data_IF_568889091395
#
_entry.id   IF_568889091395
#
_cell.length_a   1.000
_cell.length_b   1.000
_cell.length_c   1.000
_cell.angle_alpha   90.00
_cell.angle_beta   90.00
_cell.angle_gamma   90.00
#
_symmetry.space_group_name_H-M   'P 1'
#
loop_
_entity.id
_entity.type
_entity.pdbx_description
1 polymer ?
#
# COMPACT_ATOMS: atom_id res chain seq x y z
N UNK A 1 -10.54 29.90 -32.21
CA UNK A 1 -10.22 28.61 -31.51
C UNK A 1 -10.75 29.06 -29.95
N UNK A 2 -11.60 28.87 -29.61
CA UNK A 2 -12.26 29.27 -28.37
C UNK A 2 -11.09 28.14 -27.08
N UNK A 3 -10.47 29.05 -27.02
CA UNK A 3 -9.86 28.27 -24.97
C UNK A 3 -11.19 27.53 -24.13
N UNK A 4 -11.26 26.74 -23.74
CA UNK A 4 -12.21 26.06 -22.64
C UNK A 4 -11.88 26.74 -21.46
N UNK A 5 -13.12 28.05 -21.64
CA UNK A 5 -13.70 28.69 -20.18
C UNK A 5 -13.11 27.21 -19.08
N UNK A 6 -11.96 26.97 -18.33
CA UNK A 6 -11.79 26.41 -16.97
C UNK A 6 -13.27 26.85 -16.35
N UNK A 7 -13.99 26.47 -15.50
CA UNK A 7 -14.81 27.05 -14.74
C UNK A 7 -13.96 27.39 -13.44
N UNK A 8 -14.08 28.49 -12.75
CA UNK A 8 -13.76 29.13 -11.93
C UNK A 8 -13.26 28.36 -10.37
N UNK A 9 -14.10 27.43 -10.21
CA UNK A 9 -13.88 25.96 -9.62
C UNK A 9 -13.01 24.67 -9.95
N UNK A 10 -11.97 25.35 -10.94
CA UNK A 10 -11.27 23.88 -11.52
C UNK A 10 -9.93 23.69 -11.02
N UNK A 11 -9.86 22.16 -10.53
CA UNK A 11 -9.00 22.02 -9.43
C UNK A 11 -7.21 21.99 -10.37
N UNK A 12 -6.48 22.07 -10.66
CA UNK A 12 -5.39 21.86 -11.37
C UNK A 12 -4.14 21.22 -10.49
N UNK A 13 -3.59 20.09 -11.43
CA UNK A 13 -2.34 19.93 -10.47
C UNK A 13 -1.25 20.29 -10.27
N UNK A 14 -1.24 20.04 -8.94
CA UNK A 14 0.48 21.20 -8.45
C UNK A 14 1.02 20.92 -9.09
N UNK A 15 1.56 19.32 -9.66
CA UNK A 15 2.93 19.13 -10.60
C UNK A 15 2.48 17.99 -11.11
N UNK A 16 3.55 17.61 -12.15
CA UNK A 16 3.65 16.02 -12.67
C UNK A 16 4.65 15.01 -12.24
N UNK A 17 4.67 13.88 -11.91
CA UNK A 17 5.38 12.97 -11.58
C UNK A 17 5.55 12.54 -13.01
N UNK A 18 7.18 11.97 -12.92
CA UNK A 18 7.78 11.28 -14.40
C UNK A 18 7.73 11.73 -15.42
N UNK A 19 8.02 12.86 -15.61
CA UNK A 19 8.65 13.46 -16.74
C UNK A 19 7.15 14.15 -17.34
N UNK A 20 6.13 14.47 -16.39
CA UNK A 20 4.90 14.92 -16.91
C UNK A 20 3.45 14.25 -17.07
N UNK A 21 3.88 12.88 -16.88
CA UNK A 21 2.54 11.55 -16.74
C UNK A 21 1.76 11.84 -16.05
N UNK A 22 1.80 11.61 -14.60
CA UNK A 22 1.03 11.16 -13.58
C UNK A 22 0.68 12.50 -12.66
N UNK A 23 -0.32 12.86 -12.77
CA UNK A 23 -0.71 14.37 -11.81
C UNK A 23 -0.84 14.49 -10.09
N UNK A 24 -0.22 15.12 -9.66
CA UNK A 24 0.10 14.99 -8.22
C UNK A 24 -0.92 16.46 -8.23
N UNK A 25 -1.52 16.11 -6.69
CA UNK A 25 -2.75 17.03 -6.47
C UNK A 25 -2.58 17.48 -4.85
N UNK A 26 -2.13 18.97 -4.35
CA UNK A 26 -1.82 19.49 -3.09
C UNK A 26 -3.09 20.09 -2.76
N UNK A 27 -4.51 19.31 -2.45
CA UNK A 27 -5.90 20.29 -2.28
C UNK A 27 -5.55 21.24 -0.82
N UNK A 28 -5.60 22.33 -1.05
CA UNK A 28 -6.36 22.49 0.58
C UNK A 28 -7.48 21.74 1.10
N UNK A 29 -7.78 21.89 2.62
CA UNK A 29 -8.41 21.53 2.82
C UNK A 29 -10.31 21.56 3.03
N UNK A 30 -10.36 23.20 2.21
CA UNK A 30 -11.81 23.35 1.89
C UNK A 30 -12.03 22.40 0.83
N UNK A 31 -10.78 22.37 -0.54
CA UNK A 31 -11.41 21.34 -1.31
C UNK A 31 -11.10 19.88 -1.33
N UNK A 32 -10.28 19.63 -0.13
CA UNK A 32 -10.50 17.86 0.59
C UNK A 32 -11.60 17.65 1.05
N UNK A 33 -12.58 18.72 1.72
CA UNK A 33 -13.30 18.07 2.31
C UNK A 33 -14.42 17.59 2.24
N UNK A 34 -15.06 17.64 0.65
CA UNK A 34 -15.78 16.65 0.04
C UNK A 34 -15.23 16.06 -1.19
N UNK A 35 -15.04 14.77 -0.43
CA UNK A 35 -14.56 13.73 -1.33
C UNK A 35 -15.20 13.96 -2.47
N UNK A 36 -16.50 13.65 -3.05
CA UNK A 36 -16.75 13.25 -4.07
C UNK A 36 -16.91 14.66 -5.17
N UNK A 37 -17.28 16.02 -4.71
CA UNK A 37 -17.02 17.23 -5.13
C UNK A 37 -15.21 16.88 -5.68
N UNK A 38 -14.53 16.81 -5.16
CA UNK A 38 -12.91 17.10 -5.50
C UNK A 38 -12.37 15.93 -6.53
N UNK A 39 -13.44 14.42 -6.38
CA UNK A 39 -12.83 13.51 -7.30
C UNK A 39 -13.42 13.68 -8.88
N UNK A 40 -14.59 14.44 -8.33
CA UNK A 40 -15.57 14.86 -10.49
C UNK A 40 -14.36 16.11 -10.46
N UNK A 41 -13.96 16.76 -9.93
CA UNK A 41 -12.82 17.94 -10.45
C UNK A 41 -11.79 17.58 -10.71
N UNK A 42 -11.00 16.57 -10.65
CA UNK A 42 -10.11 15.73 -10.92
C UNK A 42 -9.65 14.70 -11.75
N UNK A 43 -11.60 14.08 -11.97
CA UNK A 43 -11.82 13.37 -13.33
C UNK A 43 -10.65 13.27 -14.50
N UNK A 44 -10.97 14.24 -15.12
CA UNK A 44 -10.12 14.44 -16.69
C UNK A 44 -8.93 13.70 -16.46
N UNK A 45 -8.34 14.25 -15.74
CA UNK A 45 -6.71 13.84 -15.19
C UNK A 45 -6.66 12.54 -14.94
N UNK A 46 -7.09 11.94 -14.28
CA UNK A 46 -7.48 10.58 -14.10
C UNK A 46 -7.91 9.53 -14.62
N UNK A 47 -8.63 10.04 -15.88
CA UNK A 47 -9.30 9.18 -16.39
C UNK A 47 -8.36 9.31 -17.57
N UNK A 48 -7.11 10.34 -18.16
CA UNK A 48 -6.14 10.26 -18.95
C UNK A 48 -5.00 9.36 -18.34
N UNK A 49 -4.21 9.59 -17.05
CA UNK A 49 -3.01 8.64 -17.13
C UNK A 49 -3.49 7.62 -16.27
N UNK A 50 -4.83 7.30 -15.80
CA UNK A 50 -5.38 5.98 -15.25
C UNK A 50 -5.04 5.95 -13.68
N UNK A 51 -4.11 6.79 -13.30
CA UNK A 51 -3.41 6.78 -11.86
C UNK A 51 -3.75 8.58 -11.18
N UNK A 52 -3.63 8.71 -9.98
CA UNK A 52 -3.83 10.61 -10.12
C UNK A 52 -3.22 10.04 -8.57
N UNK A 53 -2.36 11.33 -8.08
CA UNK A 53 -1.65 11.12 -6.69
C UNK A 53 -2.43 12.17 -6.23
N UNK A 54 -2.86 11.98 -4.77
CA UNK A 54 -3.59 13.26 -3.83
C UNK A 54 -2.62 13.09 -2.41
N UNK A 55 -2.12 14.61 -2.01
CA UNK A 55 -1.09 14.60 -1.11
C UNK A 55 -2.08 15.44 -0.36
N UNK A 56 -2.82 15.01 1.06
CA UNK A 56 -3.60 15.28 1.79
C UNK A 56 -3.08 16.73 2.40
N UNK A 57 -3.71 17.34 2.69
CA UNK A 57 -3.81 18.73 3.65
C UNK A 57 -2.91 18.05 4.85
N UNK A 58 -2.12 19.05 5.42
CA UNK A 58 -1.05 18.80 6.87
C UNK A 58 -1.96 19.10 7.76
N UNK A 59 -2.97 19.67 8.14
CA UNK A 59 -3.83 19.56 9.26
C UNK A 59 -4.73 18.53 8.80
N UNK A 60 -5.58 17.66 8.09
CA UNK A 60 -6.07 16.73 7.99
C UNK A 60 -4.88 15.56 8.30
N UNK A 61 -3.66 15.40 8.02
CA UNK A 61 -2.78 14.54 9.14
C UNK A 61 -2.72 14.58 9.80
N UNK A 62 -2.22 15.74 10.56
CA UNK A 62 -2.33 16.08 11.96
C UNK A 62 -3.27 15.54 12.87
N UNK A 63 -4.80 15.60 12.45
CA UNK A 63 -5.50 15.47 13.46
C UNK A 63 -6.19 13.97 13.13
N UNK A 64 -5.54 13.10 12.83
CA UNK A 64 -5.42 11.49 12.28
C UNK A 64 -5.40 11.04 14.01
N UNK A 65 -6.06 10.23 14.35
CA UNK A 65 -6.33 9.47 15.54
C UNK A 65 -5.39 8.85 15.79
N UNK A 66 -4.29 8.57 17.07
CA UNK A 66 -2.97 7.71 17.26
C UNK A 66 -3.24 5.95 16.61
N UNK A 67 -2.75 5.35 16.20
CA UNK A 67 -2.50 4.40 16.00
C UNK A 67 -2.41 3.13 17.14
N UNK A 68 -1.70 3.72 17.96
CA UNK A 68 -1.47 2.75 18.77
C UNK A 68 -1.90 1.40 19.24
N UNK A 69 -3.08 1.67 19.62
CA UNK A 69 -4.07 0.61 20.33
C UNK A 69 -4.77 0.24 18.94
N UNK A 70 -4.93 0.79 18.13
CA UNK A 70 -5.55 0.37 16.75
C UNK A 70 -5.03 -0.87 15.85
N UNK A 71 -3.70 -1.03 16.12
CA UNK A 71 -2.48 -1.51 15.22
C UNK A 71 -3.00 -3.25 15.89
N UNK A 72 -3.10 -3.01 17.46
CA UNK A 72 -2.94 -4.05 18.20
C UNK A 72 -4.49 -5.26 18.05
N UNK A 73 -5.05 -4.51 17.13
CA UNK A 73 -6.69 -5.36 16.93
C UNK A 73 -6.66 -6.10 15.44
N UNK A 74 -5.03 -5.79 14.93
CA UNK A 74 -5.29 -6.66 13.68
C UNK A 74 -4.01 -7.60 13.92
N UNK A 75 -4.62 -9.01 13.03
CA UNK A 75 -3.82 -10.23 12.74
C UNK A 75 -3.78 -10.25 11.49
N UNK A 76 -3.09 -10.40 10.65
CA UNK A 76 -3.09 -11.26 9.50
C UNK A 76 -2.92 -12.65 9.75
N UNK A 77 -3.85 -13.09 8.92
CA UNK A 77 -4.01 -14.51 8.97
C UNK A 77 -3.08 -15.59 7.71
N UNK A 78 -3.27 -15.23 6.75
CA UNK A 78 -2.79 -15.93 5.77
C UNK A 78 -2.32 -15.18 4.84
N UNK A 79 -0.79 -14.88 5.35
CA UNK A 79 0.33 -14.47 3.87
C UNK A 79 0.30 -14.79 2.59
N UNK A 80 0.37 -14.06 1.44
CA UNK A 80 0.98 -15.11 0.21
C UNK A 80 2.42 -14.78 0.12
N UNK A 81 3.46 -15.92 -0.05
CA UNK A 81 4.59 -15.82 -0.77
C UNK A 81 4.38 -15.66 -2.20
N UNK A 82 4.69 -15.12 -2.86
CA UNK A 82 4.61 -14.51 -4.37
C UNK A 82 5.80 -15.26 -5.17
N UNK A 83 6.05 -16.13 -5.66
CA UNK A 83 6.59 -17.06 -6.39
C UNK A 83 6.70 -16.33 -7.82
N UNK A 84 7.73 -15.49 -8.19
CA UNK A 84 7.64 -15.00 -9.28
C UNK A 84 8.98 -15.64 -10.58
N UNK A 85 8.40 -15.88 -11.60
CA UNK A 85 9.14 -16.70 -12.58
C UNK A 85 9.00 -16.09 -13.97
N UNK A 86 10.49 -15.66 -14.61
CA UNK A 86 10.13 -15.27 -16.03
C UNK A 86 11.35 -14.42 -16.54
N UNK A 87 11.51 -14.06 -17.42
CA UNK A 87 12.80 -13.03 -17.56
C UNK A 87 12.75 -11.69 -18.68
N UNK A 88 13.24 -10.83 -18.98
CA UNK A 88 13.44 -9.84 -19.92
C UNK A 88 11.90 -9.03 -19.73
N UNK A 89 11.89 -8.69 -18.77
CA UNK A 89 10.31 -7.66 -18.22
C UNK A 89 9.26 -8.52 -18.06
N UNK A 90 9.16 -10.08 -18.67
CA UNK A 90 7.89 -10.74 -18.83
C UNK A 90 7.99 -11.96 -17.82
N UNK A 91 6.86 -11.37 -16.63
CA UNK A 91 7.35 -12.26 -15.65
C UNK A 91 5.53 -13.45 -15.09
N UNK A 92 5.81 -13.90 -14.37
CA UNK A 92 4.40 -14.43 -14.13
C UNK A 92 4.36 -14.99 -12.44
N UNK A 93 3.08 -14.26 -11.85
CA UNK A 93 3.58 -14.17 -10.18
C UNK A 93 2.85 -15.35 -9.93
N UNK A 94 2.58 -16.59 -9.15
CA UNK A 94 1.98 -17.61 -8.29
C UNK A 94 1.89 -17.57 -7.01
N UNK A 95 0.93 -17.11 -6.20
CA UNK A 95 0.59 -17.36 -4.99
C UNK A 95 0.42 -18.48 -4.37
N UNK A 96 1.47 -18.28 -3.52
CA UNK A 96 1.22 -19.50 -2.08
C UNK A 96 0.86 -18.98 -0.92
N UNK A 97 0.00 -19.51 -0.04
CA UNK A 97 -0.69 -19.28 0.32
C UNK A 97 0.03 -19.51 1.76
N UNK A 98 0.40 -18.86 2.48
CA UNK A 98 1.27 -19.83 3.90
C UNK A 98 0.02 -19.74 5.57
N UNK A 99 0.32 -20.48 5.94
CA UNK A 99 0.03 -21.14 6.99
C UNK A 99 -0.05 -20.09 8.44
N UNK A 100 1.00 -19.63 8.52
CA UNK A 100 1.39 -18.58 9.74
C UNK A 100 1.16 -17.30 9.44
N UNK A 101 -0.08 -16.82 10.91
CA UNK A 101 -0.33 -15.82 10.54
C UNK A 101 0.37 -15.02 11.19
N UNK A 102 0.76 -13.47 11.49
CA UNK A 102 1.18 -12.58 12.11
C UNK A 102 0.50 -11.58 12.39
N UNK A 103 0.83 -10.99 14.04
CA UNK A 103 0.55 -9.61 14.64
C UNK A 103 1.46 -8.43 13.54
N UNK A 104 1.07 -7.12 13.81
CA UNK A 104 1.44 -6.15 12.69
C UNK A 104 3.30 -5.79 13.28
N UNK A 105 3.64 -6.34 14.68
CA UNK A 105 5.00 -5.98 15.20
C UNK A 105 5.53 -6.97 14.97
N UNK A 106 5.18 -8.76 14.81
CA UNK A 106 5.53 -9.93 14.10
C UNK A 106 6.12 -9.66 12.52
N UNK A 107 4.66 -9.02 11.90
CA UNK A 107 5.20 -8.62 10.48
C UNK A 107 6.32 -8.03 10.25
N UNK A 108 6.55 -7.04 10.80
CA UNK A 108 7.53 -6.22 11.03
C UNK A 108 9.18 -6.62 11.17
N UNK A 109 9.19 -7.64 11.96
CA UNK A 109 10.09 -8.21 12.88
C UNK A 109 10.78 -9.28 11.48
N UNK A 110 10.17 -10.19 10.61
CA UNK A 110 10.25 -10.44 9.39
C UNK A 110 10.89 -9.79 8.18
N UNK A 111 10.23 -8.19 7.54
CA UNK A 111 10.67 -7.45 6.98
C UNK A 111 12.03 -7.00 7.49
N UNK A 112 12.76 -7.03 8.57
CA UNK A 112 14.01 -6.56 9.08
C UNK A 112 15.12 -8.02 9.34
N UNK A 113 14.56 -9.22 8.23
CA UNK A 113 15.20 -10.37 7.97
C UNK A 113 15.96 -10.33 7.30
N UNK A 114 17.62 -10.66 7.21
CA UNK A 114 18.60 -10.53 5.92
C UNK A 114 17.78 -11.21 4.42
N UNK A 115 16.40 -12.00 4.38
CA UNK A 115 15.81 -12.53 3.22
C UNK A 115 14.60 -11.46 3.12
N UNK A 116 14.68 -10.58 3.42
CA UNK A 116 13.18 -9.20 3.14
C UNK A 116 13.59 -8.41 3.11
N UNK A 117 15.15 -7.76 3.65
CA UNK A 117 15.61 -6.66 3.80
C UNK A 117 15.71 -6.05 2.29
N UNK A 118 15.29 -4.58 2.37
CA UNK A 118 15.54 -3.63 1.24
C UNK A 118 17.01 -4.01 0.59
N UNK A 119 17.36 -3.56 -0.58
CA UNK A 119 19.17 -3.64 -0.95
C UNK A 119 19.60 -2.48 0.15
N UNK A 120 21.08 -2.27 0.38
CA UNK A 120 21.59 -1.30 0.92
C UNK A 120 21.93 -0.04 0.20
N UNK A 121 21.90 1.33 0.96
CA UNK A 121 22.18 2.14 -0.02
C UNK A 121 24.20 2.15 -0.67
N UNK A 122 24.32 2.82 -2.02
CA UNK A 122 25.06 2.89 -2.50
C UNK A 122 26.23 2.99 -1.90
N UNK A 123 27.36 2.44 -1.70
CA UNK A 123 28.79 2.62 -1.06
C UNK A 123 28.45 1.82 0.72
N UNK A 124 27.53 2.03 1.11
CA UNK A 124 26.72 1.03 2.52
C UNK A 124 27.05 -0.47 2.47
N UNK A 125 27.80 -1.60 3.38
CA UNK A 125 27.98 -2.93 3.46
C UNK A 125 26.33 -3.12 4.21
N UNK A 126 25.84 -4.03 3.66
CA UNK A 126 24.77 -4.80 4.37
C UNK A 126 25.08 -4.69 5.59
N UNK A 127 24.26 -4.57 6.68
CA UNK A 127 24.40 -4.74 7.98
C UNK A 127 23.88 -6.54 8.00
N UNK A 128 25.10 -7.43 8.25
CA UNK A 128 24.73 -8.62 8.83
C UNK A 128 24.11 -9.01 9.79
N UNK A 129 22.76 -9.13 9.70
CA UNK A 129 21.87 -9.29 10.86
C UNK A 129 21.99 -11.11 10.72
N UNK A 130 21.21 -11.42 12.13
CA UNK A 130 21.31 -12.97 12.62
C UNK A 130 20.12 -13.67 11.06
N UNK A 131 20.58 -14.69 10.45
CA UNK A 131 19.51 -15.39 9.53
C UNK A 131 18.99 -15.80 10.50
N UNK A 132 17.82 -15.68 10.25
CA UNK A 132 16.53 -16.91 10.69
C UNK A 132 16.79 -18.07 10.87
N UNK A 133 17.34 -18.65 11.71
CA UNK A 133 17.54 -19.74 11.97
C UNK A 133 15.85 -20.77 12.12
N UNK A 134 15.70 -21.32 10.83
CA UNK A 134 14.88 -22.30 10.89
C UNK A 134 14.69 -23.11 12.46
N UNK A 135 14.40 -22.87 13.21
CA UNK A 135 13.81 -23.56 14.66
C UNK A 135 12.29 -23.67 14.16
N UNK A 136 12.47 -25.22 14.25
CA UNK A 136 10.86 -25.67 14.33
C UNK A 136 10.47 -25.10 15.53
N UNK A 137 9.49 -23.80 15.69
CA UNK A 137 8.95 -23.47 17.04
C UNK A 137 7.97 -24.96 17.34
N UNK A 138 7.91 -25.57 17.92
CA UNK A 138 6.48 -26.40 18.38
C UNK A 138 5.23 -25.86 18.92
N UNK A 139 4.42 -25.97 17.78
CA UNK A 139 3.06 -25.22 18.16
C UNK A 139 2.95 -25.84 19.83
N UNK A 140 3.55 -24.71 20.82
CA UNK A 140 2.42 -24.81 22.13
C UNK A 140 1.59 -23.85 22.33
N UNK A 141 0.32 -24.95 22.40
CA UNK A 141 -1.40 -24.42 22.48
C UNK A 141 -0.66 -23.72 23.61
N UNK A 142 -0.60 -21.87 23.59
CA UNK A 142 -0.65 -21.22 24.86
C UNK A 142 -2.29 -21.29 25.50
N UNK A 143 -1.99 -21.94 26.52
CA UNK A 143 -3.24 -21.88 28.11
C UNK A 143 -3.33 -20.88 28.41
N UNK A 144 -2.32 -19.73 28.06
CA UNK A 144 -2.73 -18.53 28.74
C UNK A 144 -4.04 -17.72 28.11
N UNK A 145 -4.48 -16.72 28.87
CA UNK A 145 -5.50 -15.51 28.34
C UNK A 145 -5.22 -14.82 27.76
N UNK A 146 -5.89 -15.14 26.64
CA UNK A 146 -5.95 -13.83 25.39
C UNK A 146 -6.40 -12.02 26.33
N UNK A 147 -5.62 -11.23 25.82
CA UNK A 147 -6.05 -9.88 26.47
C UNK A 147 -7.26 -9.53 25.41
N UNK A 148 -7.88 -7.90 25.92
CA UNK A 148 -9.13 -7.37 25.35
C UNK A 148 -8.47 -7.41 23.94
N UNK A 149 -7.63 -7.32 23.36
CA UNK A 149 -6.71 -7.19 21.72
C UNK A 149 -7.02 -8.50 21.40
N UNK A 150 -7.33 -9.77 21.87
CA UNK A 150 -6.98 -11.11 21.36
C UNK A 150 -5.60 -11.64 21.24
N UNK A 151 -4.85 -10.77 22.10
CA UNK A 151 -3.24 -11.44 21.83
C UNK A 151 -2.78 -12.72 23.25
N UNK A 152 -2.29 -13.16 22.81
CA UNK A 152 -1.31 -14.12 23.40
C UNK A 152 -0.09 -13.30 24.46
N UNK A 153 0.43 -14.01 25.54
CA UNK A 153 1.67 -13.47 26.17
C UNK A 153 2.67 -13.29 24.99
N UNK A 154 3.00 -14.19 24.12
CA UNK A 154 3.83 -13.83 23.40
C UNK A 154 3.82 -12.78 22.37
N UNK A 155 2.70 -12.34 21.67
CA UNK A 155 2.22 -11.55 20.68
C UNK A 155 2.49 -10.26 21.62
N UNK A 156 1.73 -10.21 23.18
CA UNK A 156 2.04 -8.93 23.48
C UNK A 156 3.42 -8.15 23.63
N UNK A 157 4.20 -9.27 23.81
CA UNK A 157 5.69 -9.68 23.85
C UNK A 157 6.85 -8.61 22.81
N UNK A 158 5.63 -8.66 21.44
CA UNK A 158 6.07 -8.03 20.33
C UNK A 158 6.28 -7.02 20.34
N UNK A 159 4.69 -6.20 20.63
CA UNK A 159 4.41 -4.85 20.68
C UNK A 159 5.23 -4.21 22.16
N UNK A 160 5.79 -4.27 23.41
CA UNK A 160 6.04 -3.53 23.63
C UNK A 160 7.15 -2.74 23.55
N UNK A 161 8.12 -3.03 22.45
CA UNK A 161 9.38 -2.31 21.76
C UNK A 161 8.66 -1.79 20.27
N UNK A 162 8.10 -1.85 19.97
CA UNK A 162 7.05 -1.87 18.66
C UNK A 162 6.75 -0.46 18.58
N UNK A 163 7.32 0.27 17.33
CA UNK A 163 7.04 1.53 17.02
C UNK A 163 6.18 1.45 15.80
N UNK A 164 5.30 1.80 14.78
CA UNK A 164 4.52 1.61 13.73
C UNK A 164 5.43 3.39 13.00
N UNK A 165 5.50 4.03 13.66
CA UNK A 165 6.16 5.31 13.36
C UNK A 165 7.61 5.12 12.42
N UNK A 166 7.17 5.27 11.22
CA UNK A 166 8.45 4.91 10.18
C UNK A 166 8.94 6.08 10.05
N UNK A 167 10.33 6.26 10.67
CA UNK A 167 11.04 6.99 10.04
C UNK A 167 11.23 7.70 8.86
N UNK A 168 11.52 8.21 8.18
CA UNK A 168 11.91 8.37 6.07
C UNK A 168 13.09 8.75 6.14
N UNK A 169 13.19 9.51 6.85
CA UNK A 169 14.74 10.59 6.94
C UNK A 169 15.90 10.14 6.19
N UNK A 170 15.57 10.73 4.73
CA UNK A 170 16.70 10.47 3.55
C UNK A 170 16.66 9.24 3.15
N UNK A 171 15.94 8.22 3.56
CA UNK A 171 15.53 6.81 3.00
C UNK A 171 14.78 6.21 1.74
N UNK A 172 14.37 7.06 0.95
CA UNK A 172 13.53 7.36 -0.18
C UNK A 172 13.50 8.49 -0.81
N UNK A 173 14.61 8.94 -1.21
CA UNK A 173 15.09 10.04 -2.15
C UNK A 173 14.66 9.23 -3.32
N UNK A 174 14.41 10.53 -4.50
CA UNK A 174 14.20 9.99 -5.88
C UNK A 174 15.36 8.71 -6.77
N UNK A 175 16.36 9.26 -5.96
CA UNK A 175 17.42 8.71 -6.99
C UNK A 175 17.40 7.55 -6.32
N UNK A 176 17.26 7.00 -4.80
CA UNK A 176 16.90 5.90 -4.70
C UNK A 176 16.40 4.91 -5.00
N UNK A 177 14.93 5.98 -4.81
CA UNK A 177 13.78 5.02 -5.63
C UNK A 177 14.31 4.48 -6.96
N UNK A 178 14.73 5.40 -8.02
CA UNK A 178 15.15 4.81 -9.25
C UNK A 178 16.36 3.86 -9.28
N UNK A 179 17.17 3.58 -8.37
CA UNK A 179 18.05 2.68 -8.00
C UNK A 179 17.38 1.28 -7.62
N UNK A 180 16.51 1.62 -6.79
CA UNK A 180 15.81 0.23 -5.89
C UNK A 180 14.75 -0.10 -6.90
N UNK A 181 14.36 0.32 -8.00
CA UNK A 181 13.17 -0.16 -8.57
C UNK A 181 14.23 -1.05 -10.12
N UNK A 182 15.67 -0.51 -10.42
CA UNK A 182 16.49 -1.41 -11.06
C UNK A 182 16.75 -2.49 -10.84
N UNK A 183 16.68 -2.23 -9.51
CA UNK A 183 17.30 -3.98 -8.29
C UNK A 183 16.50 -4.52 -8.39
N UNK A 184 15.16 -3.77 -8.13
CA UNK A 184 13.87 -4.46 -7.75
C UNK A 184 14.10 -5.48 -9.31
N UNK A 185 13.59 -5.20 -10.52
CA UNK A 185 13.03 -5.98 -11.93
C UNK A 185 14.58 -6.84 -11.99
N UNK A 186 15.92 -6.42 -11.82
CA UNK A 186 16.92 -6.98 -11.59
C UNK A 186 16.92 -8.53 -10.66
N UNK A 187 16.47 -8.29 -10.00
CA UNK A 187 16.12 -9.11 -8.49
C UNK A 187 15.05 -10.06 -8.80
N UNK A 188 13.96 -10.09 -9.29
CA UNK A 188 12.34 -9.73 -8.92
C UNK A 188 12.59 -11.36 -8.75
N UNK A 189 12.88 -12.19 -9.32
CA UNK A 189 13.11 -13.69 -9.22
C UNK A 189 13.91 -14.13 -8.21
N UNK A 190 14.74 -13.66 -7.92
CA UNK A 190 15.38 -13.83 -6.28
C UNK A 190 15.06 -13.59 -4.99
N UNK A 191 14.42 -14.78 -4.27
CA UNK A 191 13.30 -14.50 -2.80
C UNK A 191 12.29 -14.52 -3.34
N UNK A 192 11.41 -15.09 -2.82
CA UNK A 192 9.75 -15.06 -3.10
C UNK A 192 9.85 -13.90 -1.89
N UNK A 193 9.17 -13.06 -2.29
CA UNK A 193 8.39 -11.65 -1.63
C UNK A 193 7.20 -12.63 -0.48
N UNK A 194 7.01 -12.46 0.79
CA UNK A 194 5.49 -11.93 1.42
C UNK A 194 4.94 -11.52 1.30
N UNK A 195 3.57 -11.23 0.88
CA UNK A 195 2.62 -9.70 1.21
C UNK A 195 1.47 -10.71 1.77
N UNK A 196 0.94 -9.71 2.77
CA UNK A 196 -0.65 -9.74 3.70
C UNK A 196 -1.24 -8.49 2.96
N UNK A 197 -2.40 -9.45 1.82
CA UNK A 197 -3.16 -8.92 1.41
C UNK A 197 -4.36 -8.96 1.90
N UNK A 198 -5.47 -8.35 1.00
CA UNK A 198 -7.01 -8.63 1.55
C UNK A 198 -7.68 -8.66 2.88
N UNK A 199 -6.68 -8.26 3.93
CA UNK A 199 -7.31 -8.33 5.08
C UNK A 199 -8.41 -7.39 5.35
N UNK A 200 -9.82 -7.96 5.65
CA UNK A 200 -10.85 -7.23 5.94
C UNK A 200 -11.01 -6.53 7.51
N UNK A 201 -11.17 -4.65 6.90
CA UNK A 201 -11.14 -3.96 8.39
C UNK A 201 -10.10 -2.34 7.73
N UNK A 202 -9.67 -1.69 8.57
CA UNK A 202 -9.57 -0.51 8.42
C UNK A 202 -8.95 0.23 9.95
N UNK A 203 -7.82 0.82 9.73
CA UNK A 203 -7.04 1.85 10.38
C UNK A 203 -7.73 3.24 10.92
N UNK A 204 -8.39 3.85 9.67
CA UNK A 204 -9.70 4.68 10.72
C UNK A 204 -10.82 4.22 10.70
N UNK A 205 -10.74 4.79 12.19
CA UNK A 205 -12.20 4.80 13.04
C UNK A 205 -13.39 5.75 12.78
N UNK A 206 -14.57 5.61 13.56
CA UNK A 206 -15.38 6.83 13.23
C UNK A 206 -15.37 8.58 12.98
N UNK A 207 -14.06 8.68 13.99
CA UNK A 207 -13.69 9.85 14.33
C UNK A 207 -13.20 10.42 13.03
N UNK A 208 -12.59 9.93 12.33
CA UNK A 208 -12.29 10.33 10.59
C UNK A 208 -13.31 10.70 9.36
N UNK A 209 -14.25 11.60 9.58
CA UNK A 209 -15.00 12.22 8.77
C UNK A 209 -14.81 12.25 7.43
N UNK A 210 -13.51 12.88 7.23
CA UNK A 210 -13.04 13.12 5.93
C UNK A 210 -12.11 12.41 5.22
N UNK A 211 -12.49 12.10 3.64
CA UNK A 211 -11.87 10.75 3.45
C UNK A 211 -11.19 9.34 4.01
N UNK A 212 -12.36 9.17 4.91
CA UNK A 212 -12.36 7.83 5.43
C UNK A 212 -12.53 6.28 4.26
N UNK A 213 -11.42 5.59 4.34
CA UNK A 213 -11.31 4.85 2.88
C UNK A 213 -12.55 4.10 3.35
N UNK A 214 -12.86 3.32 4.20
CA UNK A 214 -13.82 2.63 4.68
C UNK A 214 -15.04 2.87 4.59
N UNK A 215 -15.15 4.44 4.77
CA UNK A 215 -16.80 5.03 4.77
C UNK A 215 -16.85 5.90 3.64
N UNK A 216 -16.34 5.97 2.91
CA UNK A 216 -16.50 7.05 1.43
C UNK A 216 -17.96 7.10 0.80
N UNK A 217 -18.33 8.54 0.69
CA UNK A 217 -19.71 8.98 0.12
C UNK A 217 -19.71 8.72 -1.39
N UNK A 218 -20.25 7.56 -2.28
CA UNK A 218 -20.15 7.17 -3.47
C UNK A 218 -21.54 6.29 -3.23
N UNK A 219 -21.60 5.61 -4.71
CA UNK A 219 -22.71 5.17 -4.69
C UNK A 219 -22.86 3.64 -4.36
N UNK A 220 -21.60 3.42 -4.25
CA UNK A 220 -21.08 1.97 -3.77
C UNK A 220 -22.22 1.60 -2.54
N UNK A 221 -22.02 2.31 -1.89
CA UNK A 221 -22.73 2.37 -0.26
C UNK A 221 -24.14 1.74 0.09
N UNK A 222 -24.58 2.40 -1.49
CA UNK A 222 -25.49 1.88 -1.13
C UNK A 222 -26.21 0.58 -1.47
N UNK A 223 -25.52 -0.25 -1.94
CA UNK A 223 -25.39 -1.50 -2.33
C UNK A 223 -24.75 -2.08 -0.57
N UNK A 224 -25.41 -3.87 -0.42
CA UNK A 224 -24.78 -4.71 0.70
C UNK A 224 -23.31 -4.65 0.08
N UNK A 225 -22.71 -5.02 1.15
CA UNK A 225 -21.36 -5.15 1.55
C UNK A 225 -20.83 -6.74 0.60
N UNK A 226 -19.53 -5.75 -0.15
CA UNK A 226 -19.32 -7.00 -1.42
C UNK A 226 -17.55 -6.59 -0.65
N UNK A 227 -16.83 -8.03 -0.38
CA UNK A 227 -15.65 -7.93 0.27
C UNK A 227 -14.52 -7.02 -0.95
N UNK A 228 -14.05 -6.02 -0.54
CA UNK A 228 -12.95 -6.12 -1.40
C UNK A 228 -13.43 -4.84 -2.63
N UNK A 229 -14.52 -4.49 -2.79
CA UNK A 229 -15.08 -3.65 -3.79
C UNK A 229 -15.64 -2.51 -2.63
N UNK A 230 -16.88 -2.59 -1.79
CA UNK A 230 -17.31 -1.96 -0.74
C UNK A 230 -16.78 -1.43 0.80
N UNK A 231 -16.10 -2.55 0.55
CA UNK A 231 -15.30 -2.77 2.14
C UNK A 231 -13.79 -2.38 1.83
N UNK A 232 -13.56 -1.92 3.24
CA UNK A 232 -11.77 -1.70 2.69
C UNK A 232 -11.44 -3.28 3.23
N UNK A 233 -10.24 -3.05 2.76
CA UNK A 233 -8.46 -4.20 3.11
C UNK A 233 -7.38 -3.21 3.23
N UNK A 234 -7.11 -3.86 4.58
CA UNK A 234 -5.53 -3.66 4.27
C UNK A 234 -4.20 -4.40 3.91
N UNK A 235 -3.42 -3.98 3.90
CA UNK A 235 -2.52 -4.61 2.80
C UNK A 235 -0.81 -4.25 3.52
N UNK A 236 -0.48 -5.54 3.82
CA UNK A 236 0.74 -5.76 4.93
C UNK A 236 1.82 -5.82 3.54
N UNK A 237 3.05 -4.58 3.07
CA UNK A 237 3.81 -5.08 1.95
C UNK A 237 4.78 -5.31 2.90
N UNK A 238 6.27 -5.95 2.09
CA UNK A 238 7.82 -5.68 2.05
C UNK A 238 8.27 -5.71 1.10
N UNK A 239 9.92 -5.60 1.14
CA UNK A 239 10.32 -5.23 0.28
C UNK A 239 9.67 -6.65 -1.00
N UNK A 240 9.89 -6.02 -2.23
CA UNK A 240 9.42 -6.89 -3.43
C UNK A 240 8.35 -7.12 -3.51
N UNK A 241 7.34 -7.25 -2.51
CA UNK A 241 5.61 -7.62 -2.58
C UNK A 241 5.46 -6.64 -3.83
N UNK A 242 4.59 -7.37 -5.12
CA UNK A 242 4.07 -7.20 -5.84
C UNK A 242 2.61 -6.97 -6.38
N UNK A 243 2.10 -6.43 -6.97
CA UNK A 243 1.06 -6.27 -7.13
C UNK A 243 1.15 -6.54 -9.03
N UNK A 244 0.08 -7.29 -9.67
CA UNK A 244 0.48 -7.83 -10.99
C UNK A 244 -0.27 -6.32 -11.49
N UNK A 245 0.23 -6.40 -13.17
CA UNK A 245 -0.67 -5.66 -14.10
C UNK A 245 -2.51 -5.93 -14.35
N UNK A 246 -3.78 -5.00 -13.29
CA UNK A 246 -4.74 -5.35 -13.45
C UNK A 246 -5.09 -4.03 -13.24
N UNK A 247 -6.77 -4.19 -14.13
CA UNK A 247 -7.80 -3.21 -13.46
C UNK A 247 -8.74 -3.35 -12.98
N UNK A 248 -9.35 -2.97 -11.84
CA UNK A 248 -9.94 -2.92 -10.71
C UNK A 248 -11.42 -3.99 -10.84
N UNK A 249 -12.14 -4.60 -10.15
CA UNK A 249 -13.29 -5.27 -10.83
C UNK A 249 -14.62 -4.33 -11.08
N UNK A 250 -15.33 -5.10 -12.00
CA UNK A 250 -15.64 -4.24 -13.15
C UNK A 250 -15.47 -2.73 -13.44
N UNK A 251 -14.30 -2.43 -13.54
CA UNK A 251 -13.55 -1.31 -13.70
C UNK A 251 -14.09 -0.50 -13.11
N UNK A 252 -14.30 -0.13 -12.13
CA UNK A 252 -14.53 0.74 -10.99
C UNK A 252 -12.98 1.39 -10.89
N UNK A 253 -13.57 2.22 -10.04
CA UNK A 253 -12.36 3.45 -9.54
C UNK A 253 -11.69 2.73 -7.87
N UNK A 254 -10.56 3.01 -7.55
CA UNK A 254 -9.97 2.45 -6.77
C UNK A 254 -9.21 3.60 -5.63
N UNK A 255 -8.87 3.55 -4.55
CA UNK A 255 -8.43 4.61 -3.53
C UNK A 255 -7.39 3.66 -2.38
N UNK A 256 -5.98 4.07 -2.50
CA UNK A 256 -4.90 3.58 -1.97
C UNK A 256 -4.50 4.55 -0.60
N UNK A 257 -4.50 4.44 0.39
CA UNK A 257 -3.70 5.31 1.46
C UNK A 257 -2.57 4.79 2.40
N UNK A 258 -1.39 5.22 2.06
CA UNK A 258 -0.61 4.50 2.98
C UNK A 258 -0.39 4.93 4.48
N UNK A 259 -0.88 3.91 5.47
CA UNK A 259 -0.86 4.83 7.07
C UNK A 259 0.21 4.99 7.26
N UNK A 260 1.35 4.07 7.01
CA UNK A 260 2.65 3.87 7.67
C UNK A 260 3.61 2.94 6.67
N UNK A 261 4.69 3.45 6.92
CA UNK A 261 5.78 2.45 6.23
C UNK A 261 6.98 2.85 5.64
N UNK A 262 7.04 2.19 4.26
CA UNK A 262 8.05 2.31 3.02
C UNK A 262 7.32 2.90 1.77
N UNK A 263 7.27 3.71 0.89
CA UNK A 263 6.41 4.00 -0.40
C UNK A 263 6.51 2.52 -0.90
N UNK A 264 5.49 2.88 -1.78
CA UNK A 264 5.01 2.22 -2.67
C UNK A 264 5.07 2.43 -4.40
N UNK A 265 5.73 1.74 -5.53
CA UNK A 265 5.73 2.32 -6.45
C UNK A 265 4.63 1.91 -7.17
N UNK A 266 4.41 2.79 -8.39
CA UNK A 266 3.53 2.34 -8.92
C UNK A 266 3.48 2.75 -10.47
N UNK A 267 3.08 1.71 -11.15
CA UNK A 267 2.74 1.92 -12.88
C UNK A 267 1.39 2.05 -13.41
N UNK A 268 1.23 2.99 -14.33
CA UNK A 268 -0.05 3.20 -14.99
C UNK A 268 0.05 2.81 -16.21
N UNK A 269 -1.08 2.64 -17.01
CA UNK A 269 -1.01 2.25 -18.47
C UNK A 269 -2.05 3.75 -19.00
N UNK A 270 -1.91 4.71 -19.43
CA UNK A 270 -2.48 5.55 -20.00
C UNK A 270 -3.62 5.28 -20.47
N UNK A 271 -5.13 5.75 -20.32
CA UNK A 271 -6.24 4.76 -21.23
C UNK A 271 -5.92 4.78 -22.36
N UNK A 272 -5.60 5.92 -23.07
CA UNK A 272 -5.61 5.72 -24.65
C UNK A 272 -4.58 4.28 -25.42
N UNK A 273 -3.35 4.47 -24.36
CA UNK A 273 -2.75 3.18 -24.76
C UNK A 273 -3.17 1.70 -24.17
N UNK A 274 -4.34 1.79 -23.65
CA UNK A 274 -4.87 0.28 -22.72
C UNK A 274 -5.11 -0.56 -24.06
N UNK A 275 -5.66 -0.93 -25.33
CA UNK A 275 -5.48 -1.65 -26.35
C UNK A 275 -4.14 -1.89 -27.04
N UNK A 276 -3.17 -0.79 -26.78
CA UNK A 276 -1.36 -1.67 -27.01
C UNK A 276 -1.09 -2.28 -26.29
N UNK A 277 -1.53 -2.17 -24.55
CA UNK A 277 -0.93 -2.49 -23.69
C UNK A 277 -1.46 -4.30 -23.50
N UNK A 278 -3.04 -4.39 -23.74
CA UNK A 278 -3.88 -5.88 -24.28
C UNK A 278 -2.52 -6.25 -25.00
N UNK A 279 -2.75 -6.02 -26.25
CA UNK A 279 -1.89 -6.73 -27.44
C UNK A 279 -1.05 -7.30 -27.01
N UNK A 280 -0.02 -6.82 -26.62
CA UNK A 280 1.94 -6.87 -25.76
C UNK A 280 1.32 -8.49 -25.07
N UNK A 281 0.23 -8.09 -23.98
CA UNK A 281 -0.24 -8.73 -23.33
C UNK A 281 -0.66 -10.63 -23.78
N UNK A 282 -1.06 -10.75 -24.96
CA UNK A 282 -1.70 -11.99 -25.47
C UNK A 282 -0.57 -12.77 -26.15
#
# INVERSE_FOLDING_TARGET
MAEPLLSADSIQPDHYWDDGRVPVFKPTMSQFSNFRKFVLSIREFGMLSGIVKVIPPEEWVHNLPPLDQKIQTFKLGAPIEQCIAGSNGAYRQMNLEKRRGYTIAGWRKICETSDHLPPAKRGERRKTLPKTEKKKEKYASDKSGRDSFGLTAAEREEFKDFDYRFEEGGMFTDERCKDMEKIYWKTLTYNSPLYGADLLGSLFDDTTKVWNVARLPNLLSKLPPIAGVNSAYLYFGMWKATFSWHVEDMDLYSINYIHFGAPKFWYSISQPDRHKFERVMR
#
